data_IF_545246988224
#
_entry.id   IF_545246988224
#
_cell.length_a   1.000
_cell.length_b   1.000
_cell.length_c   1.000
_cell.angle_alpha   90.00
_cell.angle_beta   90.00
_cell.angle_gamma   90.00
#
_symmetry.space_group_name_H-M   'P 1'
#
loop_
_entity.id
_entity.type
_entity.pdbx_description
1 polymer ?
#
# COMPACT_ATOMS: atom_id res chain seq x y z
N UNK A 1 6.26 23.71 16.46
CA UNK A 1 6.11 23.84 15.08
C UNK A 1 5.35 23.29 14.44
N UNK A 2 4.52 22.14 15.53
CA UNK A 2 3.04 21.31 14.95
C UNK A 2 2.17 22.64 14.25
N UNK A 3 1.91 23.66 14.74
CA UNK A 3 0.80 24.22 13.47
C UNK A 3 1.23 24.32 12.07
N UNK A 4 2.04 25.32 11.74
CA UNK A 4 2.82 25.54 10.34
C UNK A 4 2.73 24.27 9.13
N UNK A 5 2.97 23.06 10.03
CA UNK A 5 2.73 21.85 9.43
C UNK A 5 1.87 21.63 8.97
N UNK A 6 0.90 21.73 10.14
CA UNK A 6 -0.79 21.63 9.69
C UNK A 6 -0.99 22.83 8.80
N UNK A 7 -0.97 23.89 8.95
CA UNK A 7 -1.57 25.18 7.21
C UNK A 7 -0.63 24.82 6.26
N UNK A 8 0.88 23.93 6.28
CA UNK A 8 1.05 23.73 4.93
C UNK A 8 0.43 22.39 3.67
N UNK A 9 0.12 21.39 4.89
CA UNK A 9 -0.80 20.76 4.33
C UNK A 9 -2.26 20.91 4.10
N UNK A 10 -3.02 22.01 4.66
CA UNK A 10 -4.12 22.28 4.37
C UNK A 10 -3.83 23.41 2.94
N UNK A 11 -2.90 24.00 2.87
CA UNK A 11 -2.39 25.00 1.81
C UNK A 11 -2.37 23.89 0.45
N UNK A 12 -1.48 23.02 0.46
CA UNK A 12 -1.06 22.24 -1.22
C UNK A 12 -2.03 21.91 -0.84
N UNK A 13 -3.19 21.29 0.11
CA UNK A 13 -4.51 20.42 -0.34
C UNK A 13 -5.46 21.57 -1.33
N UNK A 14 -5.38 22.77 -0.83
CA UNK A 14 -6.55 23.36 -1.37
C UNK A 14 -5.89 23.94 -2.61
N UNK A 15 -4.62 24.24 -2.93
CA UNK A 15 -4.06 24.05 -4.39
C UNK A 15 -4.02 23.18 -5.17
N UNK A 16 -3.97 22.04 -4.49
CA UNK A 16 -4.26 20.67 -5.69
C UNK A 16 -5.58 20.70 -6.00
N UNK A 17 -7.23 20.70 -5.09
CA UNK A 17 -8.23 20.97 -5.20
C UNK A 17 -8.22 21.93 -6.38
N UNK A 18 -7.68 23.69 -6.01
CA UNK A 18 -8.10 24.65 -6.96
C UNK A 18 -7.32 24.52 -8.67
N UNK A 19 -6.56 23.26 -8.41
CA UNK A 19 -5.68 23.24 -9.61
C UNK A 19 -6.68 22.21 -10.64
N UNK A 20 -7.03 21.02 -9.29
CA UNK A 20 -7.77 20.23 -9.88
C UNK A 20 -9.44 20.64 -10.69
N UNK A 21 -9.91 21.10 -10.12
CA UNK A 21 -11.72 21.88 -10.45
C UNK A 21 -11.45 23.17 -11.69
N UNK A 22 -10.17 23.47 -11.92
CA UNK A 22 -9.63 24.37 -13.10
C UNK A 22 -9.12 23.76 -14.47
N UNK A 23 -8.46 22.71 -14.11
CA UNK A 23 -7.83 22.03 -14.61
C UNK A 23 -8.57 21.61 -16.04
N UNK A 24 -9.72 21.04 -15.15
CA UNK A 24 -10.94 20.30 -16.90
C UNK A 24 -11.75 21.27 -17.79
N UNK A 25 -11.18 23.06 -17.20
CA UNK A 25 -11.78 24.14 -18.13
C UNK A 25 -10.05 24.50 -19.04
N UNK A 26 -9.38 23.57 -19.31
CA UNK A 26 -8.23 24.28 -19.77
C UNK A 26 -7.34 22.53 -20.54
N UNK A 27 -6.89 23.58 -21.92
CA UNK A 27 -6.59 23.26 -22.74
C UNK A 27 -5.65 22.07 -22.62
N UNK A 28 -5.29 20.66 -22.75
CA UNK A 28 -4.83 20.08 -22.26
C UNK A 28 -3.09 20.44 -22.73
N UNK A 29 -1.76 20.23 -21.92
CA UNK A 29 -0.77 20.77 -22.52
C UNK A 29 0.12 20.06 -21.46
N UNK A 30 1.90 20.40 -22.02
CA UNK A 30 2.85 19.82 -21.45
C UNK A 30 3.11 20.45 -20.12
N UNK A 31 2.66 21.54 -19.79
CA UNK A 31 2.82 22.36 -18.61
C UNK A 31 1.60 21.57 -17.02
N UNK A 32 0.52 21.14 -17.94
CA UNK A 32 -0.51 20.85 -17.06
C UNK A 32 -0.29 19.51 -17.03
N UNK A 33 0.62 18.55 -17.65
CA UNK A 33 0.57 17.16 -17.15
C UNK A 33 1.90 17.04 -16.14
N UNK A 34 3.02 17.43 -16.10
CA UNK A 34 4.09 18.08 -15.13
C UNK A 34 3.35 18.97 -14.14
N UNK A 35 3.18 19.64 -14.29
CA UNK A 35 2.02 20.16 -12.77
C UNK A 35 1.42 19.14 -12.08
N UNK A 36 0.47 18.11 -13.01
CA UNK A 36 -0.19 17.52 -11.90
C UNK A 36 0.94 16.24 -11.70
N UNK A 37 1.45 15.98 -12.03
CA UNK A 37 2.89 14.68 -11.82
C UNK A 37 3.33 15.34 -10.76
N UNK A 38 3.84 16.74 -10.34
CA UNK A 38 4.75 17.42 -9.58
C UNK A 38 3.61 17.53 -8.54
N UNK A 39 2.08 17.87 -8.53
CA UNK A 39 1.63 18.07 -7.29
C UNK A 39 1.10 16.50 -6.55
N UNK A 40 0.89 15.53 -7.29
CA UNK A 40 1.01 14.57 -6.96
C UNK A 40 2.52 13.89 -5.83
N UNK A 41 3.70 14.10 -6.35
CA UNK A 41 4.87 14.00 -5.91
C UNK A 41 4.63 14.85 -4.61
N UNK A 42 4.73 15.99 -5.00
CA UNK A 42 4.31 16.82 -3.24
C UNK A 42 3.49 16.49 -1.90
N UNK A 43 1.90 15.90 -2.55
CA UNK A 43 1.23 15.27 -2.37
C UNK A 43 1.68 13.86 -1.47
N UNK A 44 2.32 13.30 -2.11
CA UNK A 44 2.35 12.17 -1.68
C UNK A 44 4.05 12.33 -0.76
N UNK A 45 5.05 13.10 -1.32
CA UNK A 45 5.83 13.37 0.15
C UNK A 45 5.04 14.17 1.36
N UNK A 46 4.29 14.82 1.57
CA UNK A 46 3.45 15.81 2.93
C UNK A 46 2.97 14.58 2.95
N UNK A 47 2.26 13.31 2.66
CA UNK A 47 1.81 12.53 2.85
C UNK A 47 2.06 11.49 3.82
N UNK A 48 3.48 11.42 3.57
CA UNK A 48 4.26 10.43 4.30
C UNK A 48 4.95 11.19 5.22
N UNK A 49 5.36 12.29 4.62
CA UNK A 49 6.40 13.03 6.06
C UNK A 49 5.04 13.09 7.25
N UNK A 50 4.15 13.54 7.05
CA UNK A 50 2.99 13.27 8.36
C UNK A 50 2.38 12.06 8.73
N UNK A 51 2.50 11.24 8.23
CA UNK A 51 2.18 9.42 8.33
C UNK A 51 3.53 9.15 9.50
N UNK A 52 4.58 9.50 9.01
CA UNK A 52 5.66 9.34 10.00
C UNK A 52 5.99 9.97 11.09
N UNK A 53 5.75 11.30 10.76
CA UNK A 53 5.69 12.19 12.31
C UNK A 53 4.92 12.32 12.87
N UNK A 54 3.30 11.62 12.60
CA UNK A 54 2.49 12.20 13.67
C UNK A 54 1.51 10.24 14.02
N UNK A 55 2.36 9.68 13.53
CA UNK A 55 1.71 8.17 13.51
C UNK A 55 0.39 7.97 13.78
N UNK A 56 -0.34 9.18 13.35
CA UNK A 56 -1.87 9.01 13.37
C UNK A 56 -2.41 9.44 12.11
N UNK A 57 -3.19 8.64 11.33
CA UNK A 57 -4.46 9.17 10.71
C UNK A 57 -5.21 10.49 10.06
N UNK A 58 -4.94 11.33 10.32
CA UNK A 58 -5.64 12.90 10.31
C UNK A 58 -6.71 13.01 9.38
N UNK A 59 -8.30 13.23 9.82
CA UNK A 59 -9.18 13.63 8.16
C UNK A 59 -8.26 14.70 7.15
N UNK A 60 -7.31 15.31 7.43
CA UNK A 60 -6.43 16.02 6.29
C UNK A 60 -5.93 14.94 5.50
N UNK A 61 -4.85 14.02 6.16
CA UNK A 61 -4.36 13.41 5.75
C UNK A 61 -5.33 12.01 4.63
N UNK A 62 -6.42 11.73 5.02
CA UNK A 62 -7.66 11.22 3.97
C UNK A 62 -8.20 11.75 2.79
N UNK A 63 -8.40 13.35 3.41
CA UNK A 63 -8.48 14.05 1.94
C UNK A 63 -7.34 14.43 1.04
N UNK A 64 -6.43 14.25 1.67
CA UNK A 64 -4.95 14.33 0.74
C UNK A 64 -4.48 13.22 -0.06
N UNK A 65 -5.23 11.89 0.43
CA UNK A 65 -5.10 10.99 -0.57
C UNK A 65 -6.56 10.52 -1.72
N UNK A 66 -7.48 11.27 -1.38
CA UNK A 66 -8.34 11.35 -2.05
C UNK A 66 -8.15 12.47 -2.91
N UNK A 67 -7.81 13.69 -2.61
CA UNK A 67 -7.41 14.45 -4.00
C UNK A 67 -6.22 13.90 -4.89
N UNK A 68 -5.17 13.32 -4.19
CA UNK A 68 -4.36 12.45 -5.16
C UNK A 68 -4.92 11.34 -6.03
N UNK A 69 -5.77 10.52 -5.53
CA UNK A 69 -6.07 9.56 -6.48
C UNK A 69 -6.95 10.44 -7.10
N UNK A 70 -7.46 11.49 -7.47
CA UNK A 70 -8.25 12.29 -8.53
C UNK A 70 -7.12 13.02 -9.04
N UNK A 71 -6.36 13.40 -8.38
CA UNK A 71 -4.87 13.69 -9.78
C UNK A 71 -4.25 12.87 -10.53
N UNK A 72 -3.95 11.41 -9.82
CA UNK A 72 -3.88 10.23 -10.58
C UNK A 72 -5.00 10.05 -11.95
N UNK A 73 -6.14 9.91 -11.64
CA UNK A 73 -7.53 9.94 -12.45
C UNK A 73 -7.07 11.23 -13.66
N UNK A 74 -6.67 12.42 -13.05
CA UNK A 74 -6.58 13.67 -14.16
C UNK A 74 -5.24 12.79 -15.25
N UNK A 75 -4.19 12.66 -14.41
CA UNK A 75 -2.95 12.57 -14.99
C UNK A 75 -3.40 11.24 -16.21
N UNK A 76 -3.79 10.49 -16.23
CA UNK A 76 -4.08 9.20 -16.83
C UNK A 76 -4.85 9.88 -17.88
N UNK A 77 -6.10 10.47 -17.77
CA UNK A 77 -6.82 11.35 -18.68
C UNK A 77 -5.98 11.89 -19.68
N UNK A 78 -5.04 12.70 -19.03
CA UNK A 78 -4.16 13.74 -19.73
C UNK A 78 -3.19 12.46 -20.96
N UNK A 79 -2.24 11.90 -20.50
CA UNK A 79 -1.60 10.80 -21.01
C UNK A 79 -2.35 10.35 -22.44
N UNK A 80 -3.31 10.19 -22.05
CA UNK A 80 -4.09 9.56 -23.28
C UNK A 80 -4.36 10.56 -24.25
N UNK A 81 -5.10 11.66 -23.76
CA UNK A 81 -5.09 12.78 -24.51
C UNK A 81 -3.86 13.21 -25.42
N UNK A 82 -3.02 13.34 -24.82
CA UNK A 82 -2.29 13.96 -25.31
C UNK A 82 -0.77 13.20 -26.07
N UNK A 83 0.01 11.78 -25.67
CA UNK A 83 0.22 10.89 -25.86
C UNK A 83 0.19 10.06 -26.74
N UNK A 84 -1.77 10.12 -26.91
CA UNK A 84 -2.16 8.98 -27.66
C UNK A 84 -2.65 7.64 -27.51
N UNK A 85 -3.15 7.17 -28.00
CA UNK A 85 -3.98 5.79 -27.54
C UNK A 85 -3.08 4.63 -27.44
N UNK A 86 -1.74 4.91 -27.92
CA UNK A 86 -0.95 3.91 -27.85
C UNK A 86 -0.54 3.38 -26.37
N UNK A 87 -1.12 4.09 -25.47
CA UNK A 87 -0.30 3.87 -23.94
C UNK A 87 -1.71 2.94 -23.35
N UNK A 88 -2.88 3.34 -24.22
CA UNK A 88 -4.15 2.58 -23.20
C UNK A 88 -4.80 1.51 -24.45
N UNK A 89 -5.02 0.23 -23.84
CA UNK A 89 -6.13 -0.81 -24.56
C UNK A 89 -7.91 -0.46 -23.68
N UNK A 90 -8.31 -0.41 -25.10
CA UNK A 90 -10.39 -0.01 -24.31
C UNK A 90 -10.81 -1.08 -25.56
N UNK A 91 -11.98 -1.60 -25.16
CA UNK A 91 -13.18 -2.09 -26.40
C UNK A 91 -13.73 -1.02 -26.77
N UNK A 92 -14.03 0.05 -26.06
CA UNK A 92 -15.39 0.95 -26.81
C UNK A 92 -14.11 2.37 -26.51
N UNK A 93 -14.44 3.34 -27.36
CA UNK A 93 -13.58 4.61 -26.88
C UNK A 93 -14.34 5.22 -25.40
N UNK A 94 -13.38 5.55 -24.64
CA UNK A 94 -13.18 5.93 -23.60
C UNK A 94 -13.92 7.05 -22.89
N UNK A 95 -14.79 6.87 -21.70
CA UNK A 95 -15.36 8.32 -21.65
C UNK A 95 -14.63 8.82 -20.17
N UNK A 96 -15.17 9.90 -19.84
CA UNK A 96 -14.49 10.27 -18.62
C UNK A 96 -14.17 9.37 -17.07
N UNK A 97 -15.52 8.22 -17.09
CA UNK A 97 -15.79 7.76 -16.51
C UNK A 97 -14.89 6.71 -16.08
N UNK A 98 -14.39 6.16 -17.55
CA UNK A 98 -14.17 5.17 -17.19
C UNK A 98 -12.31 5.20 -16.76
N UNK A 99 -12.14 6.24 -16.38
CA UNK A 99 -10.83 6.37 -15.73
C UNK A 99 -10.78 6.48 -14.31
N UNK A 100 -12.07 6.68 -13.69
CA UNK A 100 -12.26 6.65 -12.29
C UNK A 100 -12.74 5.28 -12.32
N UNK A 101 -13.02 4.72 -12.93
CA UNK A 101 -12.99 3.07 -12.59
C UNK A 101 -11.74 2.28 -12.70
N UNK A 102 -10.92 2.87 -13.47
CA UNK A 102 -9.68 2.31 -13.71
C UNK A 102 -9.01 2.80 -12.65
N UNK A 103 -8.81 3.61 -11.98
CA UNK A 103 -8.59 4.14 -10.42
C UNK A 103 -9.15 3.09 -9.57
N UNK A 104 -10.24 3.40 -9.76
CA UNK A 104 -11.24 2.26 -8.15
C UNK A 104 -10.92 0.82 -8.38
N UNK A 105 -10.49 0.85 -9.48
CA UNK A 105 -10.32 -0.91 -9.69
C UNK A 105 -8.85 -0.92 -9.20
N UNK A 106 -8.14 -0.56 -9.56
CA UNK A 106 -7.18 -0.40 -8.81
C UNK A 106 -6.32 -0.28 -7.34
N UNK A 107 -7.40 0.69 -7.00
CA UNK A 107 -7.63 0.91 -5.40
C UNK A 107 -8.09 -0.25 -4.72
N UNK A 108 -9.29 -0.84 -5.19
CA UNK A 108 -9.59 -2.25 -5.10
C UNK A 108 -8.91 -3.34 -4.71
N UNK A 109 -7.63 -3.02 -5.94
CA UNK A 109 -6.68 -4.14 -6.00
C UNK A 109 -5.92 -4.18 -4.93
N UNK A 110 -5.48 -3.09 -4.37
CA UNK A 110 -4.12 -3.00 -3.19
C UNK A 110 -4.79 -3.42 -2.26
N UNK A 111 -6.43 -3.76 -2.19
CA UNK A 111 -7.17 -4.36 -0.95
C UNK A 111 -7.36 -5.70 -0.87
N UNK A 112 -6.82 -6.38 -1.95
CA UNK A 112 -6.55 -7.65 -2.06
C UNK A 112 -8.00 -8.22 -2.39
N UNK A 113 -8.96 -7.25 -2.57
CA UNK A 113 -10.58 -7.65 -2.92
C UNK A 113 -10.97 -8.24 -5.00
N UNK A 114 -9.99 -7.38 -5.62
CA UNK A 114 -10.43 -8.02 -7.00
C UNK A 114 -9.83 -9.18 -7.16
N UNK A 115 -8.81 -9.77 -6.36
CA UNK A 115 -8.39 -11.02 -6.78
C UNK A 115 -8.80 -12.40 -7.01
N UNK A 116 -9.87 -12.33 -6.00
CA UNK A 116 -11.45 -13.14 -5.96
C UNK A 116 -12.38 -12.64 -7.26
N UNK A 117 -12.85 -11.80 -7.51
CA UNK A 117 -13.50 -11.07 -8.92
C UNK A 117 -13.05 -11.33 -10.04
N UNK A 118 -11.51 -11.64 -9.74
CA UNK A 118 -11.17 -11.65 -11.57
C UNK A 118 -11.05 -13.14 -11.50
N UNK A 119 -10.78 -14.32 -10.85
CA UNK A 119 -11.13 -15.09 -10.72
C UNK A 119 -12.26 -15.71 -11.32
N UNK A 120 -13.36 -14.99 -11.25
CA UNK A 120 -14.71 -15.43 -11.54
C UNK A 120 -14.88 -14.85 -13.49
N UNK A 121 -13.78 -14.20 -13.74
CA UNK A 121 -13.62 -14.05 -15.31
C UNK A 121 -14.60 -12.67 -15.66
N UNK A 122 -14.71 -11.75 -14.55
CA UNK A 122 -15.49 -10.67 -14.17
C UNK A 122 -14.30 -9.46 -14.55
N UNK A 123 -14.34 -9.15 -16.36
CA UNK A 123 -13.91 -7.76 -16.71
C UNK A 123 -14.62 -6.98 -16.13
N UNK A 124 -14.58 -6.12 -15.38
CA UNK A 124 -15.26 -4.89 -14.41
C UNK A 124 -14.17 -3.88 -15.72
N UNK A 125 -13.86 -3.87 -16.38
CA UNK A 125 -12.91 -2.69 -16.70
C UNK A 125 -12.50 -2.42 -18.04
N UNK A 126 -12.98 -0.90 -18.70
CA UNK A 126 -13.22 -1.13 -20.26
C UNK A 126 -11.10 -0.68 -20.47
N UNK A 127 -10.67 0.46 -19.97
CA UNK A 127 -9.52 1.19 -19.80
C UNK A 127 -8.51 -0.02 -19.44
N UNK A 128 -7.50 -0.57 -20.46
CA UNK A 128 -6.44 -1.25 -19.79
C UNK A 128 -4.94 -0.39 -19.72
N UNK A 129 -4.05 -0.47 -19.49
CA UNK A 129 -2.63 0.07 -19.54
C UNK A 129 -1.93 -0.67 -20.54
N UNK A 130 -1.14 -0.35 -21.59
CA UNK A 130 -0.83 -0.95 -22.60
C UNK A 130 0.95 -0.61 -22.30
N UNK A 131 1.52 0.25 -22.00
CA UNK A 131 2.98 1.14 -21.92
C UNK A 131 3.35 1.35 -20.73
N UNK A 132 4.99 1.03 -20.59
CA UNK A 132 5.72 1.26 -19.78
C UNK A 132 5.60 2.34 -18.86
N UNK A 133 5.33 3.70 -19.22
CA UNK A 133 4.68 4.95 -18.62
C UNK A 133 3.47 4.58 -17.90
N UNK A 134 2.80 4.43 -18.49
CA UNK A 134 1.38 4.26 -17.94
C UNK A 134 1.38 2.65 -16.51
N UNK A 135 2.06 2.02 -17.04
CA UNK A 135 2.19 1.33 -15.71
C UNK A 135 3.50 1.96 -14.61
N UNK A 136 4.31 2.77 -14.93
CA UNK A 136 4.82 3.28 -13.75
C UNK A 136 3.71 4.20 -13.12
N UNK A 137 3.33 4.50 -13.64
CA UNK A 137 2.16 5.93 -13.27
C UNK A 137 1.36 5.02 -12.34
N UNK A 138 1.04 3.64 -12.73
CA UNK A 138 -0.18 2.70 -11.76
C UNK A 138 0.46 2.62 -11.14
N UNK A 139 1.67 1.85 -11.02
CA UNK A 139 2.72 1.55 -9.81
C UNK A 139 2.65 2.31 -8.81
N UNK A 140 3.23 3.72 -9.14
CA UNK A 140 3.29 4.28 -8.16
C UNK A 140 2.05 5.16 -7.51
N UNK A 141 1.14 4.95 -8.08
CA UNK A 141 -0.50 4.80 -7.67
C UNK A 141 -0.55 3.98 -6.61
N UNK A 142 -0.29 2.72 -6.73
CA UNK A 142 0.00 1.28 -6.08
C UNK A 142 0.41 1.86 -4.32
N UNK A 143 1.65 2.08 -5.27
CA UNK A 143 2.56 2.18 -3.08
C UNK A 143 2.23 3.36 -2.67
N UNK A 144 1.61 4.36 -3.37
CA UNK A 144 0.82 5.37 -2.46
C UNK A 144 -0.50 4.83 -1.35
N UNK A 145 -1.47 4.31 -2.16
CA UNK A 145 -2.38 3.48 -1.59
C UNK A 145 -2.09 2.55 -0.61
N UNK A 146 -1.00 1.38 -0.89
CA UNK A 146 -0.91 0.66 0.15
C UNK A 146 0.62 0.93 1.24
N UNK A 147 1.01 1.96 0.81
CA UNK A 147 1.61 2.74 1.84
C UNK A 147 0.54 3.73 3.43
N UNK A 148 -0.48 4.21 2.26
CA UNK A 148 -1.88 4.67 3.41
C UNK A 148 -2.25 3.65 3.87
N UNK A 149 -2.66 2.80 3.50
CA UNK A 149 -3.46 1.07 3.90
C UNK A 149 -2.99 0.84 5.19
N UNK A 150 -1.54 0.72 5.00
CA UNK A 150 -0.56 -0.15 6.12
C UNK A 150 -0.38 1.04 6.93
N UNK A 151 -0.45 2.08 7.17
CA UNK A 151 -0.46 2.94 8.03
C UNK A 151 -1.84 3.18 8.72
N UNK A 152 -2.93 2.82 7.92
CA UNK A 152 -4.57 2.89 8.51
C UNK A 152 -4.63 1.93 8.89
N UNK A 153 -4.32 0.48 9.01
CA UNK A 153 -4.10 -0.74 9.34
C UNK A 153 -3.17 -0.45 10.65
N UNK A 154 -1.96 -0.23 10.75
CA UNK A 154 -1.13 0.34 12.20
C UNK A 154 -1.30 1.03 13.08
N UNK A 155 -2.89 2.05 12.78
CA UNK A 155 -3.27 3.17 13.54
C UNK A 155 -4.35 2.46 14.18
N UNK A 156 -5.05 1.62 13.73
CA UNK A 156 -6.61 0.90 14.14
C UNK A 156 -5.83 -0.28 14.83
N UNK A 157 -4.89 -1.11 14.64
CA UNK A 157 -4.46 -1.80 15.97
C UNK A 157 -3.99 -1.17 17.08
N UNK A 158 -3.15 0.31 16.83
CA UNK A 158 -2.74 0.62 18.01
C UNK A 158 -3.57 1.71 18.84
N UNK A 159 -4.74 1.75 18.22
CA UNK A 159 -5.93 2.63 19.03
C UNK A 159 -6.59 1.62 19.87
N UNK A 160 -6.88 1.02 18.84
CA UNK A 160 -7.85 0.04 19.82
C UNK A 160 -6.63 -0.60 21.81
N UNK A 161 -5.20 -0.61 21.01
CA UNK A 161 -4.48 -0.60 22.35
C UNK A 161 -4.51 0.39 23.23
N UNK A 162 -4.69 1.74 22.66
CA UNK A 162 -4.73 2.95 23.67
C UNK A 162 -5.96 3.21 24.33
N UNK A 163 -7.24 2.80 23.39
CA UNK A 163 -7.86 2.95 24.50
C UNK A 163 -8.63 2.01 25.50
N UNK A 164 -7.44 1.19 25.78
CA UNK A 164 -7.73 0.51 26.74
C UNK A 164 -7.12 0.73 28.13
N UNK A 165 -6.03 1.72 28.15
CA UNK A 165 -4.73 2.39 29.13
C UNK A 165 -5.03 2.85 29.64
N UNK A 166 -6.39 4.01 29.80
CA UNK A 166 -6.66 4.38 31.21
C UNK A 166 -7.43 4.04 32.31
N UNK A 167 -7.54 2.43 32.32
CA UNK A 167 -8.08 1.33 33.41
C UNK A 167 -6.57 1.11 34.20
N UNK A 168 -5.64 1.55 33.48
CA UNK A 168 -4.40 -0.23 33.27
C UNK A 168 -2.89 0.05 34.36
N UNK A 169 -2.71 -0.37 35.27
CA UNK A 169 -1.80 -0.61 36.05
C UNK A 169 -1.54 -2.02 36.14
N UNK A 170 -3.11 -2.72 36.89
CA UNK A 170 -3.05 -4.08 36.93
C UNK A 170 -3.72 -4.60 35.72
N UNK A 171 -4.10 -4.53 34.98
CA UNK A 171 -4.24 -4.76 33.55
C UNK A 171 -3.10 -4.92 33.07
N UNK A 172 -2.32 -3.72 32.61
CA UNK A 172 -0.79 -3.54 32.37
C UNK A 172 -0.24 -5.06 32.43
N UNK A 173 0.36 -5.50 33.88
CA UNK A 173 0.81 -7.04 33.95
C UNK A 173 0.18 -7.68 33.54
N UNK A 174 -1.21 -8.10 33.66
CA UNK A 174 -2.00 -8.89 32.80
C UNK A 174 -1.79 -9.12 31.60
N UNK A 175 -1.82 -7.96 31.28
CA UNK A 175 -1.65 -8.10 29.86
C UNK A 175 -0.71 -8.54 29.27
N UNK A 176 0.86 -7.95 29.67
CA UNK A 176 2.33 -8.28 29.69
C UNK A 176 2.72 -9.75 29.88
N UNK A 177 2.01 -10.21 31.13
CA UNK A 177 1.63 -11.75 31.37
C UNK A 177 1.05 -12.46 30.12
N UNK A 178 0.05 -12.25 29.75
CA UNK A 178 -0.87 -12.80 28.63
C UNK A 178 0.39 -12.45 27.23
N UNK A 179 0.81 -11.66 27.19
CA UNK A 179 1.65 -11.05 25.66
C UNK A 179 2.74 -12.01 25.66
N UNK A 180 3.70 -12.18 27.03
CA UNK A 180 4.67 -12.60 27.01
C UNK A 180 3.95 -14.52 26.76
N UNK A 181 3.22 -15.08 27.03
CA UNK A 181 2.75 -16.01 26.49
C UNK A 181 1.56 -16.22 24.90
N UNK A 182 1.63 -15.17 24.53
CA UNK A 182 1.03 -14.85 23.33
C UNK A 182 2.44 -14.76 22.52
N UNK A 183 3.55 -14.11 23.09
CA UNK A 183 4.54 -14.01 21.74
C UNK A 183 5.06 -15.31 21.88
N UNK A 184 5.30 -16.40 22.76
CA UNK A 184 5.57 -17.66 22.71
C UNK A 184 4.91 -18.67 21.76
N UNK A 185 3.40 -18.36 21.67
CA UNK A 185 2.36 -18.97 20.58
C UNK A 185 2.56 -18.40 19.47
N UNK A 186 2.68 -17.10 18.97
CA UNK A 186 2.70 -16.62 17.82
C UNK A 186 4.16 -16.82 17.45
N UNK A 187 5.54 -17.09 18.19
CA UNK A 187 6.65 -17.64 17.69
C UNK A 187 6.64 -19.09 17.41
N UNK A 188 5.64 -20.01 18.12
CA UNK A 188 5.31 -21.27 17.61
C UNK A 188 4.29 -21.24 16.59
N UNK A 189 3.23 -20.57 16.63
CA UNK A 189 2.57 -20.84 15.11
C UNK A 189 3.43 -20.20 13.72
N UNK A 190 4.29 -19.16 13.90
CA UNK A 190 5.14 -18.93 12.97
C UNK A 190 5.97 -19.91 12.27
N UNK A 191 6.68 -20.66 13.38
CA UNK A 191 7.63 -21.86 13.15
C UNK A 191 6.86 -22.85 12.33
N UNK A 192 6.01 -23.26 12.65
CA UNK A 192 5.10 -24.45 12.72
C UNK A 192 4.34 -23.92 10.89
N UNK A 193 3.90 -22.50 10.82
CA UNK A 193 3.49 -22.34 9.40
C UNK A 193 4.58 -22.39 8.46
N UNK A 194 5.95 -21.54 8.77
CA UNK A 194 6.80 -22.06 7.72
C UNK A 194 7.60 -23.60 7.46
N UNK A 195 7.32 -24.47 8.65
CA UNK A 195 7.74 -25.53 8.19
C UNK A 195 6.68 -26.56 7.15
N UNK A 196 5.25 -26.21 8.16
CA UNK A 196 4.18 -26.84 6.86
C UNK A 196 4.42 -25.91 5.66
N UNK A 197 4.62 -24.71 5.22
CA UNK A 197 4.45 -24.05 4.07
C UNK A 197 5.51 -24.96 3.19
N UNK A 198 7.26 -25.20 3.87
CA UNK A 198 7.66 -25.53 3.27
C UNK A 198 7.61 -27.06 2.63
N UNK A 199 7.22 -27.80 3.42
CA UNK A 199 6.47 -28.97 3.09
C UNK A 199 5.74 -29.22 2.44
N UNK A 200 5.07 -28.69 2.18
CA UNK A 200 3.21 -28.15 1.02
C UNK A 200 4.37 -27.46 -0.09
N UNK A 201 5.23 -26.81 0.01
CA UNK A 201 5.63 -26.41 -1.41
C UNK A 201 6.89 -27.64 -1.97
N UNK A 202 7.27 -28.56 -1.38
CA UNK A 202 8.44 -29.24 -1.78
C UNK A 202 7.24 -30.78 -2.03
N UNK A 203 6.18 -30.91 -1.78
CA UNK A 203 5.44 -32.10 -1.75
C UNK A 203 4.62 -31.46 -3.17
N UNK A 204 3.97 -30.29 -3.17
CA UNK A 204 3.48 -30.36 -4.77
C UNK A 204 5.23 -30.00 -5.74
N UNK A 205 5.98 -29.38 -5.53
CA UNK A 205 6.85 -29.42 -6.46
C UNK A 205 7.45 -30.56 -6.64
N UNK A 206 7.38 -32.22 -5.78
CA UNK A 206 7.57 -32.83 -6.39
C UNK A 206 6.61 -33.76 -7.11
N UNK A 207 5.33 -33.36 -6.54
CA UNK A 207 4.09 -33.92 -7.53
C UNK A 207 4.37 -33.63 -8.61
N UNK A 208 4.58 -32.11 -9.17
CA UNK A 208 4.39 -31.76 -10.35
C UNK A 208 5.65 -31.75 -11.09
N UNK A 209 6.77 -31.86 -11.20
CA UNK A 209 8.10 -32.00 -11.78
C UNK A 209 8.74 -31.00 -11.91
N UNK A 210 8.63 -30.08 -10.55
CA UNK A 210 9.63 -29.00 -10.83
C UNK A 210 11.04 -28.89 -11.25
N UNK A 211 11.01 -27.87 -12.02
CA UNK A 211 12.92 -27.59 -11.85
C UNK A 211 13.59 -27.13 -10.67
N UNK A 212 14.58 -27.22 -10.65
CA UNK A 212 15.02 -26.82 -9.25
C UNK A 212 14.99 -25.19 -9.10
N UNK A 213 15.16 -24.21 -10.25
CA UNK A 213 14.99 -23.51 -10.78
C UNK A 213 13.38 -22.67 -10.16
N UNK A 214 12.29 -23.46 -10.70
CA UNK A 214 11.02 -23.13 -10.26
C UNK A 214 10.73 -23.26 -8.92
N UNK A 215 11.49 -23.91 -8.14
CA UNK A 215 11.49 -24.28 -6.71
C UNK A 215 11.77 -23.27 -6.05
N UNK A 216 13.10 -22.79 -6.39
CA UNK A 216 13.72 -21.35 -5.74
C UNK A 216 12.98 -19.98 -6.04
N UNK A 217 12.38 -19.76 -7.19
CA UNK A 217 12.10 -18.78 -7.64
C UNK A 217 10.60 -19.05 -7.31
N UNK A 218 9.59 -19.29 -7.17
CA UNK A 218 8.62 -19.51 -6.99
C UNK A 218 8.52 -19.33 -5.18
N UNK A 219 8.84 -19.64 -4.34
CA UNK A 219 8.89 -18.86 -2.97
C UNK A 219 9.47 -17.32 -3.14
N UNK A 220 10.32 -16.93 -4.07
CA UNK A 220 11.09 -16.23 -4.33
C UNK A 220 9.76 -15.02 -4.59
N UNK A 221 9.08 -15.42 -5.79
CA UNK A 221 8.25 -14.65 -6.57
C UNK A 221 6.84 -14.03 -5.37
N UNK A 222 6.66 -15.23 -4.47
CA UNK A 222 5.84 -15.06 -3.51
C UNK A 222 5.63 -13.88 -2.20
N UNK A 223 7.42 -13.86 -1.89
CA UNK A 223 7.77 -13.12 -1.26
C UNK A 223 7.38 -11.64 -1.60
N UNK A 224 8.65 -11.43 -2.89
CA UNK A 224 8.56 -10.36 -3.59
C UNK A 224 7.33 -9.24 -3.46
N UNK A 225 5.69 -10.02 -4.06
CA UNK A 225 4.42 -10.08 -4.34
C UNK A 225 3.96 -9.31 -2.94
N UNK A 226 4.85 -10.24 -1.33
CA UNK A 226 3.90 -9.08 -0.16
C UNK A 226 4.68 -8.26 -0.24
N UNK A 227 5.81 -8.05 -0.62
CA UNK A 227 6.37 -6.52 -0.69
C UNK A 227 5.97 -5.35 -1.59
N UNK A 228 5.34 -5.32 -1.93
CA UNK A 228 4.33 -4.20 -2.85
C UNK A 228 4.92 -4.39 -4.56
N UNK A 229 5.82 -5.64 -4.61
CA UNK A 229 6.14 -5.43 -5.76
C UNK A 229 5.31 -6.64 -6.99
N UNK A 230 4.28 -7.02 -6.18
CA UNK A 230 3.60 -7.72 -6.79
C UNK A 230 2.64 -7.18 -7.87
N UNK A 231 2.45 -5.87 -7.39
CA UNK A 231 1.57 -5.38 -8.07
C UNK A 231 2.81 -4.87 -9.47
N UNK A 232 4.06 -4.50 -9.10
CA UNK A 232 4.42 -4.19 -10.40
C UNK A 232 4.91 -5.73 -11.42
N UNK A 233 5.01 -6.82 -11.14
CA UNK A 233 5.10 -7.90 -11.83
C UNK A 233 3.33 -8.03 -12.39
N UNK A 234 2.02 -7.80 -11.73
CA UNK A 234 0.75 -7.81 -12.26
C UNK A 234 0.91 -6.79 -13.21
N UNK A 235 1.28 -5.38 -12.99
CA UNK A 235 1.56 -3.98 -14.25
C UNK A 235 2.71 -4.62 -15.20
N UNK A 236 3.33 -5.51 -14.96
CA UNK A 236 4.23 -5.39 -16.05
C UNK A 236 4.44 -6.80 -16.95
N UNK A 237 3.39 -7.34 -16.53
CA UNK A 237 3.42 -9.12 -16.74
C UNK A 237 4.65 -9.72 -16.38
N UNK A 238 5.19 -9.56 -15.44
CA UNK A 238 6.33 -9.97 -15.22
C UNK A 238 6.09 -11.38 -14.12
N UNK A 239 6.89 -12.51 -14.84
CA UNK A 239 6.71 -13.90 -13.73
C UNK A 239 8.08 -14.07 -14.20
N UNK A 240 8.37 -14.64 -12.63
CA UNK A 240 9.73 -15.52 -12.31
C UNK A 240 9.36 -16.72 -12.13
N UNK A 241 9.26 -17.49 -12.21
CA UNK A 241 8.58 -18.79 -12.80
C UNK A 241 7.51 -19.01 -14.21
N UNK A 242 7.57 -20.50 -14.38
CA UNK A 242 7.00 -20.79 -15.59
C UNK A 242 5.66 -21.49 -15.27
N UNK A 243 5.31 -22.21 -13.99
CA UNK A 243 4.38 -22.61 -13.51
C UNK A 243 3.10 -22.26 -13.53
N UNK A 244 2.34 -22.88 -14.02
CA UNK A 244 0.98 -22.94 -14.52
C UNK A 244 0.01 -22.61 -13.55
N UNK A 245 -0.82 -21.71 -12.90
CA UNK A 245 -1.37 -21.28 -11.66
C UNK A 245 -2.74 -21.99 -11.58
N UNK A 246 -2.59 -23.51 -11.30
CA UNK A 246 -4.02 -23.58 -10.79
C UNK A 246 -4.42 -23.58 -9.38
N UNK A 247 -5.68 -23.70 -9.34
CA UNK A 247 -6.38 -23.55 -7.66
C UNK A 247 -5.55 -24.10 -6.43
N UNK A 248 -4.66 -25.33 -6.36
CA UNK A 248 -3.93 -25.81 -5.30
C UNK A 248 -2.68 -25.00 -5.27
N UNK A 249 -2.22 -24.42 -6.49
CA UNK A 249 -1.10 -23.47 -6.48
C UNK A 249 -1.42 -21.88 -5.71
N UNK A 250 -2.57 -21.59 -6.29
CA UNK A 250 -2.55 -20.00 -5.79
C UNK A 250 -3.71 -20.43 -4.23
N UNK A 251 -4.08 -21.45 -3.74
CA UNK A 251 -4.22 -21.62 -2.84
C UNK A 251 -3.16 -21.94 -1.49
N UNK A 252 -2.09 -22.63 -2.16
CA UNK A 252 -0.78 -22.29 -1.45
C UNK A 252 0.26 -21.28 -1.58
N UNK A 253 -0.08 -20.45 -2.58
CA UNK A 253 0.84 -19.07 -2.68
C UNK A 253 -0.17 -18.34 -1.42
N UNK A 254 -0.87 -18.26 -1.27
CA UNK A 254 -2.23 -17.01 -0.48
C UNK A 254 -1.49 -17.63 1.17
N UNK A 255 -1.11 -18.69 1.14
CA UNK A 255 -0.85 -19.91 2.53
C UNK A 255 0.63 -19.37 2.75
N UNK A 256 1.25 -19.52 1.56
CA UNK A 256 2.66 -18.83 1.94
C UNK A 256 3.04 -17.57 2.25
N UNK A 257 2.00 -16.74 1.21
CA UNK A 257 2.27 -15.09 1.87
C UNK A 257 1.42 -14.90 2.79
N UNK A 258 0.69 -15.43 3.74
CA UNK A 258 0.43 -15.05 5.06
C UNK A 258 1.18 -15.54 5.94
N UNK A 259 1.83 -16.70 5.60
CA UNK A 259 3.03 -16.99 6.76
C UNK A 259 3.93 -15.99 6.84
N UNK A 260 4.72 -15.84 5.64
CA UNK A 260 5.86 -14.73 5.29
C UNK A 260 5.36 -13.38 5.92
N UNK A 261 4.29 -12.70 5.83
CA UNK A 261 3.73 -11.89 6.20
C UNK A 261 3.93 -11.97 7.79
N UNK A 262 3.55 -12.91 8.46
CA UNK A 262 3.32 -12.95 10.06
C UNK A 262 4.60 -12.62 10.47
N UNK A 263 5.95 -13.09 9.29
CA UNK A 263 7.13 -12.74 9.53
C UNK A 263 7.64 -11.63 9.94
N UNK A 264 6.90 -10.54 8.57
CA UNK A 264 7.49 -9.23 8.23
C UNK A 264 6.70 -8.50 9.07
N UNK A 265 5.58 -8.43 10.02
CA UNK A 265 5.09 -7.77 10.35
C UNK A 265 5.66 -7.84 12.00
N UNK A 266 6.27 -8.61 12.29
CA UNK A 266 7.38 -8.64 13.55
C UNK A 266 8.06 -7.39 13.76
N UNK A 267 9.51 -7.45 12.62
CA UNK A 267 10.16 -6.40 12.24
C UNK A 267 9.64 -5.19 11.95
N UNK A 268 8.47 -5.13 11.30
CA UNK A 268 7.68 -3.68 10.94
C UNK A 268 7.53 -2.79 12.21
N UNK A 269 6.87 -3.81 12.71
CA UNK A 269 6.37 -3.26 14.00
C UNK A 269 7.30 -2.83 14.81
N UNK A 270 8.23 -3.17 14.92
CA UNK A 270 9.72 -2.97 15.88
C UNK A 270 10.05 -1.58 15.27
N UNK A 271 10.42 -1.53 13.87
CA UNK A 271 10.95 -0.35 13.04
C UNK A 271 10.19 0.53 13.49
N UNK A 272 8.45 0.40 13.56
CA UNK A 272 7.92 1.63 13.78
C UNK A 272 7.73 1.94 15.23
N UNK A 273 7.46 0.89 16.30
CA UNK A 273 8.42 1.57 17.66
C UNK A 273 9.42 2.23 18.02
N UNK A 274 10.33 2.18 17.30
CA UNK A 274 11.71 2.69 17.30
C UNK A 274 11.50 3.81 16.51
N UNK A 275 10.71 3.89 15.42
CA UNK A 275 10.66 5.14 14.89
C UNK A 275 9.79 6.56 15.93
N UNK A 276 8.70 5.74 16.57
CA UNK A 276 7.71 6.13 17.34
C UNK A 276 8.74 6.75 18.88
N UNK A 277 9.45 5.68 19.54
CA UNK A 277 10.24 6.28 20.98
C UNK A 277 11.27 6.97 20.40
N UNK A 278 11.95 7.61 18.93
CA UNK A 278 13.11 8.75 19.27
C UNK A 278 11.97 10.05 18.77
N UNK A 279 10.70 9.59 18.12
CA UNK A 279 9.92 10.92 18.24
C UNK A 279 9.82 11.53 20.06
N UNK A 280 9.18 10.72 21.03
CA UNK A 280 8.75 10.63 22.21
C UNK A 280 10.16 11.46 23.20
N UNK A 281 11.28 10.70 23.07
CA UNK A 281 12.06 11.48 23.74
C UNK A 281 12.85 12.79 23.13
N UNK A 282 12.85 13.18 21.78
CA UNK A 282 12.45 14.91 21.70
C UNK A 282 11.66 15.54 22.29
N UNK A 283 10.07 15.52 22.87
CA UNK A 283 8.93 15.90 23.08
C UNK A 283 9.68 16.21 24.68
N UNK A 284 9.85 15.53 25.32
CA UNK A 284 10.58 15.33 26.58
C UNK A 284 11.63 16.56 26.95
N UNK A 285 12.91 16.22 26.23
CA UNK A 285 13.89 17.11 26.28
C UNK A 285 13.46 19.13 25.58
N UNK A 286 12.29 18.95 25.14
CA UNK A 286 12.11 20.25 25.34
C UNK A 286 10.72 20.83 26.10
N UNK A 287 9.75 19.99 26.91
CA UNK A 287 9.70 20.71 27.90
C UNK A 287 10.39 20.82 29.07
N UNK A 288 11.42 19.70 29.32
CA UNK A 288 12.03 20.36 30.55
C UNK A 288 13.18 21.52 30.59
N UNK A 289 13.49 22.16 29.46
CA UNK A 289 14.48 23.27 29.33
C UNK A 289 13.47 24.23 29.28
N UNK A 290 12.24 24.41 28.90
CA UNK A 290 11.20 25.58 29.77
C UNK A 290 10.54 25.80 31.20
N UNK A 291 10.75 24.37 31.79
CA UNK A 291 10.23 24.47 33.30
C UNK A 291 11.37 24.92 33.88
N UNK A 292 12.53 25.27 33.43
CA UNK A 292 14.10 24.87 34.17
C UNK A 292 14.64 26.81 34.19
N UNK A 293 13.13 27.83 33.23
CA UNK A 293 13.53 29.05 32.87
C UNK A 293 12.19 29.87 33.88
#
# INVERSE_FOLDING_TARGET
MLPLYSYIIQLVSLVSIAYLASSFWLPETQILLWTTALLILLNYSLSLSNLFRQGSITVNLIILNVIQLALFCRLHLMIHKMLGNAHYAYTEAPRWYDWIELVAMHVLRAVDLLDILSTEGIHLQNVTHQSVLTGIVLFSMHIMVDVFLLGAILMFINRRSATQHDTTLIKRARFVERFKNTHHFIKQVRLWGLLLAIALIMNVGISQDWDFWDSLLWPLDNILRILDFGDAFQIFDWQLHSLEMNIGLATLAVFFRLVVSAYALGPVNRFYLYLFALQSQSQNQVGTKFAAK
#
